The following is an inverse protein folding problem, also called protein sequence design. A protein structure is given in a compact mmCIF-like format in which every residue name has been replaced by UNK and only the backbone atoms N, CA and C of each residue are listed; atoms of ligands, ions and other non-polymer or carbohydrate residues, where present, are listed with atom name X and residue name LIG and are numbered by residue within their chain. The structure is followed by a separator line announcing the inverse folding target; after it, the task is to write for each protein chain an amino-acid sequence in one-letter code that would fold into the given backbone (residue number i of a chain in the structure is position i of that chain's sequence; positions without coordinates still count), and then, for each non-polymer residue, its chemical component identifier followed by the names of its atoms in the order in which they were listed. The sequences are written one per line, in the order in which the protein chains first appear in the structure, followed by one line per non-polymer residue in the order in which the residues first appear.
data_IF_147627921332
#
_entry.id   IF_147627921332
#
_cell.length_a   1.000
_cell.length_b   1.000
_cell.length_c   1.000
_cell.angle_alpha   90.00
_cell.angle_beta   90.00
_cell.angle_gamma   90.00
#
_symmetry.space_group_name_H-M   'P 1'
#
loop_
_entity.id
_entity.type
_entity.pdbx_description
1 polymer ?
#
# COMPACT_ATOMS: atom_id res chain seq x y z
N UNK A 1 -29.88 -4.89 -7.92
CA UNK A 1 -29.83 -3.79 -6.74
C UNK A 1 -28.45 -4.42 -5.85
N UNK A 2 -27.32 -3.13 -6.24
CA UNK A 2 -26.12 -3.19 -5.26
C UNK A 2 -25.72 -3.51 -4.03
N UNK A 3 -26.04 -4.53 -3.44
CA UNK A 3 -25.53 -4.34 -2.41
C UNK A 3 -24.27 -3.50 -1.82
N UNK A 4 -25.34 -2.96 -0.58
CA UNK A 4 -23.93 -1.75 0.37
C UNK A 4 -23.19 -2.18 0.82
N UNK A 5 -21.79 -2.58 0.30
CA UNK A 5 -20.70 -2.80 1.19
C UNK A 5 -20.15 -2.01 1.81
N UNK A 6 -20.24 -2.62 3.45
CA UNK A 6 -20.13 -1.56 4.80
C UNK A 6 -18.56 -1.46 4.81
N UNK A 7 -18.01 -0.25 5.35
CA UNK A 7 -17.04 -0.54 5.18
C UNK A 7 -15.83 -1.02 6.16
N UNK A 8 -16.72 -1.94 7.37
CA UNK A 8 -16.42 -2.75 8.32
C UNK A 8 -16.29 -3.99 7.32
N UNK A 9 -16.67 -4.76 6.39
CA UNK A 9 -16.42 -5.61 5.36
C UNK A 9 -15.32 -5.43 4.75
N UNK A 10 -14.32 -4.37 4.30
CA UNK A 10 -13.20 -4.11 3.95
C UNK A 10 -12.34 -5.33 4.72
N UNK A 11 -11.60 -5.94 3.51
CA UNK A 11 -10.39 -6.55 3.61
C UNK A 11 -9.53 -5.56 4.60
N UNK A 12 -8.60 -6.13 5.63
CA UNK A 12 -7.85 -5.59 6.43
C UNK A 12 -8.87 -4.72 7.89
N UNK A 13 -9.85 -4.16 7.66
CA UNK A 13 -10.23 -3.53 8.72
C UNK A 13 -10.58 -4.03 9.86
N UNK A 14 -10.63 -5.08 10.44
CA UNK A 14 -10.51 -5.81 11.62
C UNK A 14 -9.25 -5.29 12.34
N UNK A 15 -7.99 -5.16 11.55
CA UNK A 15 -7.01 -4.59 11.89
C UNK A 15 -7.14 -3.24 12.97
N UNK A 16 -7.67 -2.71 12.13
CA UNK A 16 -7.50 -1.09 12.13
C UNK A 16 -8.87 -1.15 13.44
N UNK A 17 -10.09 -2.02 13.75
CA UNK A 17 -11.11 -2.31 14.97
C UNK A 17 -10.36 -2.38 16.19
N UNK A 18 -9.25 -3.30 15.79
CA UNK A 18 -8.89 -4.38 17.09
C UNK A 18 -7.28 -3.97 17.57
N UNK A 19 -6.63 -3.15 17.25
CA UNK A 19 -5.48 -2.91 17.07
C UNK A 19 -5.20 -1.11 17.45
N UNK A 20 -4.81 -0.64 18.63
CA UNK A 20 -4.73 0.93 18.85
C UNK A 20 -3.39 1.46 17.73
N UNK A 21 -4.21 2.38 17.60
CA UNK A 21 -2.66 3.40 16.69
C UNK A 21 -1.68 3.32 16.90
N UNK A 22 -1.34 3.25 17.98
CA UNK A 22 -0.01 3.37 18.60
C UNK A 22 0.90 2.24 18.26
N UNK A 23 -0.30 1.05 18.13
CA UNK A 23 0.23 -0.49 17.26
C UNK A 23 0.63 -0.90 16.29
N UNK A 24 0.08 0.27 15.42
CA UNK A 24 0.11 -0.38 13.96
C UNK A 24 1.60 -0.49 13.79
N UNK A 25 1.37 -2.21 12.59
CA UNK A 25 2.63 -2.25 12.40
C UNK A 25 2.08 -2.76 10.73
N UNK A 26 3.23 -2.25 10.12
CA UNK A 26 2.79 -2.19 8.55
C UNK A 26 2.25 -4.05 7.88
N UNK A 27 3.89 -4.80 8.94
CA UNK A 27 3.56 -5.99 8.59
C UNK A 27 2.62 -7.17 9.19
N UNK A 28 2.12 -6.77 10.55
CA UNK A 28 0.70 -7.34 11.04
C UNK A 28 -0.35 -6.86 9.97
N UNK A 29 -0.61 -5.60 9.91
CA UNK A 29 -1.68 -5.28 8.29
C UNK A 29 -1.84 -5.78 7.65
N UNK A 30 -0.43 -6.33 6.88
CA UNK A 30 -0.27 -7.11 5.53
C UNK A 30 -0.56 -8.35 5.92
N UNK A 31 0.02 -9.45 6.70
CA UNK A 31 -0.67 -10.61 7.56
C UNK A 31 -1.98 -10.96 7.41
N UNK A 32 -2.67 -10.23 7.98
CA UNK A 32 -4.14 -9.72 8.67
C UNK A 32 -4.70 -9.85 6.85
N UNK A 33 -4.78 -9.11 6.27
CA UNK A 33 -4.85 -8.41 4.63
C UNK A 33 -4.70 -10.11 3.69
N UNK A 34 -3.72 -10.92 4.24
CA UNK A 34 -3.44 -11.95 3.34
C UNK A 34 -3.99 -13.02 4.23
N UNK A 35 -4.68 -13.02 5.43
CA UNK A 35 -5.43 -13.80 5.87
C UNK A 35 -6.92 -13.47 5.36
N UNK A 36 -7.60 -12.88 5.14
CA UNK A 36 -8.62 -12.38 4.70
C UNK A 36 -8.98 -12.91 3.25
N UNK A 37 -8.16 -13.85 2.44
CA UNK A 37 -7.91 -14.33 1.44
C UNK A 37 -8.18 -13.20 -0.04
N UNK A 38 -8.19 -12.31 0.30
CA UNK A 38 -7.71 -10.96 -0.59
C UNK A 38 -6.52 -10.79 -1.23
N UNK A 39 -6.66 -11.08 -2.58
CA UNK A 39 -5.32 -11.20 -3.31
C UNK A 39 -4.85 -9.76 -3.59
N UNK A 40 -3.65 -9.35 -2.99
CA UNK A 40 -3.08 -8.24 -3.25
C UNK A 40 -3.06 -7.80 -4.96
N UNK A 41 -4.06 -6.89 -5.42
CA UNK A 41 -3.97 -6.28 -6.81
C UNK A 41 -2.18 -5.92 -7.03
N UNK A 42 -1.64 -6.63 -7.58
CA UNK A 42 -0.05 -6.32 -8.02
C UNK A 42 -0.24 -5.35 -9.03
N UNK A 43 -0.90 -5.52 -9.80
CA UNK A 43 -1.12 -4.76 -10.94
C UNK A 43 -1.41 -2.66 -10.29
N UNK A 44 -2.09 -2.78 -9.24
CA UNK A 44 -2.42 -1.37 -8.76
C UNK A 44 -1.28 -1.17 -7.78
N UNK A 45 -0.59 -1.93 -6.61
CA UNK A 45 0.36 -1.58 -6.01
C UNK A 45 1.64 -1.26 -6.98
N UNK A 46 1.75 -1.71 -8.09
CA UNK A 46 3.00 -1.61 -9.05
C UNK A 46 2.59 -0.14 -9.78
N UNK A 47 1.62 0.28 -9.87
CA UNK A 47 1.13 1.77 -10.42
C UNK A 47 1.07 2.66 -9.89
N UNK A 48 0.85 2.12 -8.42
CA UNK A 48 1.02 3.11 -7.36
C UNK A 48 2.46 3.69 -6.76
N UNK A 49 3.33 2.92 -6.96
CA UNK A 49 4.76 2.60 -6.26
C UNK A 49 4.71 3.43 -7.81
N UNK A 50 4.87 3.00 -8.87
CA UNK A 50 5.65 3.88 -10.01
C UNK A 50 5.11 5.47 -10.28
N UNK A 51 3.75 5.81 -9.72
CA UNK A 51 3.67 7.16 -9.92
C UNK A 51 4.19 8.06 -8.72
N UNK A 52 4.17 6.59 -7.14
CA UNK A 52 5.31 7.83 -6.20
C UNK A 52 6.76 8.01 -6.37
N UNK A 53 7.42 7.01 -7.37
CA UNK A 53 8.68 7.15 -7.97
C UNK A 53 8.83 8.41 -8.98
N UNK A 54 7.91 8.38 -9.79
CA UNK A 54 8.02 9.50 -10.65
C UNK A 54 7.94 10.95 -9.92
N UNK A 55 7.04 10.56 -9.04
CA UNK A 55 6.40 12.22 -8.06
C UNK A 55 7.90 12.31 -7.53
N UNK A 56 8.44 11.75 -6.53
CA UNK A 56 9.96 12.23 -6.45
C UNK A 56 11.20 12.40 -6.89
N UNK A 57 11.00 11.59 -8.32
CA UNK A 57 11.84 12.17 -9.48
C UNK A 57 11.68 13.75 -9.73
N UNK A 58 10.28 14.01 -9.87
CA UNK A 58 10.02 15.15 -10.11
C UNK A 58 10.46 16.38 -8.60
N UNK A 59 9.89 16.30 -7.62
CA UNK A 59 9.22 16.69 -6.70
C UNK A 59 10.70 16.84 -5.39
N UNK A 60 11.24 15.56 -5.12
CA UNK A 60 12.11 15.47 -4.21
C UNK A 60 13.43 16.16 -4.05
N UNK A 61 14.06 16.06 -2.95
CA UNK A 61 15.56 16.11 -2.90
C UNK A 61 16.65 15.18 -3.92
N UNK A 62 17.68 15.49 -3.84
CA UNK A 62 18.74 15.35 -4.60
C UNK A 62 19.09 13.67 -4.80
N UNK A 63 18.53 13.49 -3.26
CA UNK A 63 18.86 12.31 -2.85
C UNK A 63 17.65 11.36 -2.64
N UNK A 64 16.66 11.90 -2.52
CA UNK A 64 15.23 11.12 -3.27
C UNK A 64 15.00 10.63 -4.28
N UNK A 65 15.78 12.27 -5.34
CA UNK A 65 15.59 11.88 -6.94
C UNK A 65 16.59 10.77 -7.04
N UNK A 66 17.94 10.40 -6.82
CA UNK A 66 18.75 9.26 -7.23
C UNK A 66 18.34 8.11 -6.43
N UNK A 67 17.63 7.84 -5.51
CA UNK A 67 16.87 6.78 -5.16
C UNK A 67 15.82 6.35 -5.54
N UNK A 68 15.04 7.34 -5.46
CA UNK A 68 13.79 6.81 -7.13
C UNK A 68 13.76 6.42 -7.90
N UNK A 69 15.24 7.24 -8.83
CA UNK A 69 15.71 6.68 -9.97
C UNK A 69 16.18 5.22 -9.99
N UNK A 70 17.05 4.88 -8.88
CA UNK A 70 17.56 3.17 -8.73
C UNK A 70 16.47 2.56 -8.71
N UNK A 71 15.50 2.48 -7.62
CA UNK A 71 14.30 2.12 -7.74
C UNK A 71 13.38 1.62 -8.73
N UNK A 72 13.30 2.69 -9.79
CA UNK A 72 12.75 2.35 -10.89
C UNK A 72 13.15 1.55 -11.92
N UNK A 73 14.74 1.48 -11.79
CA UNK A 73 15.04 0.67 -12.49
C UNK A 73 14.94 -0.79 -12.13
N UNK A 74 14.79 -0.89 -10.83
CA UNK A 74 15.09 -1.97 -10.05
C UNK A 74 13.41 -3.00 -10.27
N UNK A 75 12.20 -1.98 -10.59
CA UNK A 75 10.84 -2.51 -10.87
C UNK A 75 10.89 -2.89 -12.46
N UNK A 76 11.30 -2.11 -13.22
CA UNK A 76 11.41 -2.54 -14.67
C UNK A 76 11.83 -3.67 -15.09
#
# INVERSE_FOLDING_TARGET
MPKKINITDKPGFSYFTTTPCEEWDALEYHEEWCASKHPINKATITVAITRQLEWFMKEGSEEEKKEANRMFKQFK
#
